data_IF_981113777358
#
_entry.id   IF_981113777358
#
_cell.length_a   1.000
_cell.length_b   1.000
_cell.length_c   1.000
_cell.angle_alpha   90.00
_cell.angle_beta   90.00
_cell.angle_gamma   90.00
#
_symmetry.space_group_name_H-M   'P 1'
#
loop_
_entity.id
_entity.type
_entity.pdbx_description
1 polymer ?
#
# COMPACT_ATOMS: atom_id res chain seq x y z
N UNK A 1 4.63 14.48 27.01
CA UNK A 1 4.03 12.68 27.30
C UNK A 1 2.30 12.93 26.13
N UNK A 2 1.88 13.93 26.05
CA UNK A 2 0.71 13.40 24.90
C UNK A 2 0.61 12.67 23.37
N UNK A 3 2.01 13.13 22.82
CA UNK A 3 2.25 12.63 21.42
C UNK A 3 2.82 11.48 21.51
N UNK A 4 3.21 10.02 22.38
CA UNK A 4 3.27 9.15 22.15
C UNK A 4 2.58 8.34 22.30
N UNK A 5 1.08 8.74 22.95
CA UNK A 5 0.13 7.85 23.50
C UNK A 5 -0.56 8.06 21.89
N UNK A 6 -0.89 9.27 21.00
CA UNK A 6 -1.37 9.21 20.05
C UNK A 6 -1.17 8.65 19.07
N UNK A 7 0.15 8.32 18.84
CA UNK A 7 1.37 7.71 17.91
C UNK A 7 1.08 6.27 18.05
N UNK A 8 1.21 5.73 19.95
CA UNK A 8 1.01 4.52 20.15
C UNK A 8 -0.70 3.70 19.42
N UNK A 9 -1.44 4.51 19.69
CA UNK A 9 -2.86 4.61 19.51
C UNK A 9 -3.22 4.27 17.75
N UNK A 10 -2.54 5.07 17.49
CA UNK A 10 -2.67 4.99 15.60
C UNK A 10 -2.30 4.01 14.97
N UNK A 11 -0.79 3.84 15.73
CA UNK A 11 -0.21 2.14 15.40
C UNK A 11 -0.69 0.94 15.83
N UNK A 12 -1.63 1.01 16.38
CA UNK A 12 -2.32 -0.11 17.12
C UNK A 12 -3.56 -0.04 16.09
N UNK A 13 -4.58 0.59 15.72
CA UNK A 13 -5.34 0.63 14.68
C UNK A 13 -5.33 0.48 13.49
N UNK A 14 -3.79 1.08 12.95
CA UNK A 14 -3.50 0.89 11.39
C UNK A 14 -3.23 -0.53 11.22
N UNK A 15 -2.57 -1.37 12.53
CA UNK A 15 -2.08 -2.52 12.33
C UNK A 15 -3.10 -3.67 12.59
N UNK A 16 -4.17 -3.11 13.21
CA UNK A 16 -5.57 -4.22 13.55
C UNK A 16 -6.30 -3.98 12.07
N UNK A 17 -6.58 -2.65 11.27
CA UNK A 17 -7.06 -2.46 10.40
C UNK A 17 -6.53 -3.20 9.22
N UNK A 18 -4.89 -3.51 9.04
CA UNK A 18 -4.17 -4.03 8.32
C UNK A 18 -4.29 -5.64 8.64
N UNK A 19 -4.52 -6.10 9.62
CA UNK A 19 -4.50 -7.83 9.72
C UNK A 19 -6.02 -8.10 9.58
N UNK A 20 -6.84 -7.37 9.96
CA UNK A 20 -8.40 -7.59 9.47
C UNK A 20 -9.00 -7.58 8.29
N UNK A 21 -8.11 -6.66 7.05
CA UNK A 21 -8.14 -6.38 5.52
C UNK A 21 -7.53 -7.59 4.88
N UNK A 22 -6.31 -8.00 5.27
CA UNK A 22 -5.18 -9.18 4.92
C UNK A 22 -5.90 -10.73 5.30
N UNK A 23 -6.35 -10.60 6.65
CA UNK A 23 -7.71 -11.57 6.94
C UNK A 23 -8.71 -11.90 6.21
N UNK A 24 -9.75 -10.82 5.82
CA UNK A 24 -10.71 -11.15 5.12
C UNK A 24 -10.35 -11.23 3.77
N UNK A 25 -9.19 -10.80 3.39
CA UNK A 25 -8.99 -11.08 1.95
C UNK A 25 -8.69 -12.56 1.52
N UNK A 26 -7.83 -12.91 2.68
CA UNK A 26 -7.16 -14.57 2.63
C UNK A 26 -8.57 -15.27 2.75
N UNK A 27 -9.83 -14.94 3.76
CA UNK A 27 -11.00 -15.49 3.37
C UNK A 27 -11.73 -15.69 2.44
N UNK A 28 -11.97 -14.73 1.45
CA UNK A 28 -12.35 -14.62 0.11
C UNK A 28 -11.84 -15.30 -0.54
N UNK A 29 -10.80 -15.18 -0.71
CA UNK A 29 -9.69 -16.04 -1.75
C UNK A 29 -9.88 -17.29 -1.60
N UNK A 30 -9.77 -17.77 -0.36
CA UNK A 30 -9.94 -19.40 0.37
C UNK A 30 -11.61 -19.79 -0.29
N UNK A 31 -12.59 -19.14 -0.47
CA UNK A 31 -13.66 -19.56 -0.36
C UNK A 31 -14.08 -19.36 -2.00
N UNK A 32 -13.28 -18.21 -2.42
CA UNK A 32 -13.27 -18.30 -3.85
C UNK A 32 -12.73 -19.37 -5.15
N UNK A 33 -11.94 -19.95 -3.71
CA UNK A 33 -10.57 -21.01 -4.39
C UNK A 33 -11.60 -22.74 -4.61
N UNK A 34 -12.50 -22.81 -3.13
CA UNK A 34 -12.75 -23.90 -2.53
C UNK A 34 -14.57 -23.69 -3.48
N UNK A 35 -14.93 -22.49 -4.09
CA UNK A 35 -16.27 -22.84 -4.39
C UNK A 35 -16.22 -22.65 -6.50
N UNK A 36 -15.10 -22.72 -6.94
CA UNK A 36 -14.23 -22.92 -8.05
C UNK A 36 -14.64 -24.23 -9.11
N UNK A 37 -15.32 -25.18 -8.22
CA UNK A 37 -15.59 -26.31 -8.83
C UNK A 37 -14.98 -27.30 -10.37
N UNK A 38 -15.39 -28.10 -10.81
CA UNK A 38 -15.11 -28.84 -11.83
C UNK A 38 -15.69 -27.77 -13.46
N UNK A 39 -16.60 -26.91 -13.29
CA UNK A 39 -17.05 -25.94 -14.31
C UNK A 39 -16.95 -24.50 -13.76
N UNK A 40 -15.64 -24.34 -15.16
CA UNK A 40 -14.94 -23.11 -14.89
C UNK A 40 -15.62 -22.39 -15.97
N UNK A 41 -16.10 -21.56 -15.48
CA UNK A 41 -16.79 -20.08 -16.54
C UNK A 41 -15.43 -19.24 -16.32
N UNK A 42 -15.05 -18.88 -17.47
CA UNK A 42 -13.88 -18.59 -18.28
C UNK A 42 -14.50 -17.14 -18.26
N UNK A 43 -14.41 -15.98 -16.85
CA UNK A 43 -15.19 -14.74 -17.14
C UNK A 43 -13.14 -14.20 -17.82
N UNK A 44 -13.56 -13.85 -18.95
CA UNK A 44 -12.77 -13.28 -20.21
C UNK A 44 -12.74 -11.02 -19.51
N UNK A 45 -11.82 -10.54 -20.02
CA UNK A 45 -11.87 -9.45 -20.12
C UNK A 45 -11.32 -8.59 -18.61
N UNK A 46 -11.17 -7.49 -18.94
CA UNK A 46 -10.68 -6.38 -17.62
C UNK A 46 -10.61 -6.45 -16.21
N UNK A 47 -12.36 -7.06 -16.09
CA UNK A 47 -12.77 -7.27 -14.80
C UNK A 47 -12.04 -8.78 -14.32
N UNK A 48 -11.67 -9.53 -14.87
CA UNK A 48 -11.10 -10.90 -15.30
C UNK A 48 -9.84 -10.78 -14.96
N UNK A 49 -8.73 -9.76 -15.09
CA UNK A 49 -7.52 -9.20 -15.10
C UNK A 49 -7.52 -8.42 -13.85
N UNK A 50 -8.54 -7.84 -13.45
CA UNK A 50 -8.75 -6.87 -12.06
C UNK A 50 -8.77 -7.65 -10.86
N UNK A 51 -9.58 -9.14 -10.81
CA UNK A 51 -9.41 -10.07 -10.16
C UNK A 51 -8.47 -11.37 -9.43
N UNK A 52 -7.47 -11.31 -10.96
CA UNK A 52 -6.17 -11.86 -10.65
C UNK A 52 -5.43 -10.90 -10.38
N UNK A 53 -5.13 -9.82 -10.59
CA UNK A 53 -3.58 -8.72 -9.84
C UNK A 53 -4.28 -8.67 -8.75
N UNK A 54 -5.49 -8.56 -8.05
CA UNK A 54 -5.65 -7.93 -6.65
C UNK A 54 -4.88 -8.98 -5.67
N UNK A 55 -4.60 -10.27 -5.69
CA UNK A 55 -4.08 -11.18 -4.55
C UNK A 55 -2.03 -11.01 -4.82
N UNK A 56 -1.64 -10.41 -6.38
CA UNK A 56 -0.38 -10.18 -6.53
C UNK A 56 -0.31 -8.93 -5.80
N UNK A 57 -1.51 -7.71 -6.26
CA UNK A 57 -0.64 -6.36 -5.84
C UNK A 57 -0.34 -6.24 -4.43
N UNK A 58 -2.15 -6.91 -3.68
CA UNK A 58 -1.59 -6.98 -2.06
C UNK A 58 -0.60 -7.57 -1.31
N UNK A 59 0.21 -8.96 -2.17
CA UNK A 59 1.29 -9.42 -1.52
C UNK A 59 2.62 -8.84 -1.68
N UNK A 60 2.72 -8.41 -2.75
CA UNK A 60 3.79 -7.17 -3.39
C UNK A 60 3.30 -5.88 -1.91
N UNK A 61 2.29 -5.47 -1.94
CA UNK A 61 1.98 -4.71 -1.18
C UNK A 61 2.68 -5.17 0.51
N UNK A 62 2.27 -5.86 0.86
CA UNK A 62 2.72 -6.61 2.00
C UNK A 62 3.75 -6.58 2.43
N UNK A 63 4.67 -7.09 1.47
CA UNK A 63 6.02 -7.24 1.49
C UNK A 63 6.73 -6.15 1.20
N UNK A 64 5.92 -4.97 0.57
CA UNK A 64 6.64 -3.68 0.46
C UNK A 64 6.48 -3.26 2.33
N UNK A 65 5.39 -3.44 2.73
CA UNK A 65 5.03 -3.10 4.15
C UNK A 65 5.77 -3.55 5.43
N UNK A 66 6.65 -4.59 5.20
CA UNK A 66 7.40 -5.23 5.61
C UNK A 66 8.97 -4.73 5.92
N UNK A 67 9.33 -4.83 4.64
CA UNK A 67 10.93 -3.80 3.62
C UNK A 67 10.29 -2.66 4.50
N UNK A 68 9.38 -1.92 4.62
CA UNK A 68 9.22 -0.42 5.15
C UNK A 68 9.29 0.02 6.07
N UNK A 69 8.56 -1.11 7.33
CA UNK A 69 8.98 -1.23 8.56
C UNK A 69 10.35 -1.44 8.70
N UNK A 70 10.81 -3.05 8.30
CA UNK A 70 12.22 -3.20 8.66
C UNK A 70 13.38 -1.75 8.24
N UNK A 71 13.07 -1.34 7.22
CA UNK A 71 14.18 -0.28 6.60
C UNK A 71 13.78 1.21 7.64
N UNK A 72 13.00 1.36 7.70
CA UNK A 72 12.86 3.18 8.03
C UNK A 72 12.44 2.88 9.72
N UNK A 73 11.68 2.31 10.28
CA UNK A 73 11.24 2.36 11.58
C UNK A 73 12.20 1.42 12.68
N UNK A 74 12.61 -0.02 12.22
CA UNK A 74 13.60 -1.06 12.91
C UNK A 74 14.92 -0.98 12.57
N UNK A 75 15.14 -0.74 11.70
CA UNK A 75 16.37 -0.39 11.26
C UNK A 75 17.19 -1.87 11.05
N UNK A 76 16.59 -2.99 10.85
CA UNK A 76 16.73 -4.50 10.62
C UNK A 76 17.17 -4.81 9.17
N UNK A 77 18.39 -5.13 9.10
CA UNK A 77 19.31 -6.16 7.80
C UNK A 77 19.51 -5.18 6.93
N UNK A 78 18.26 -3.80 6.31
CA UNK A 78 18.01 -3.22 5.30
C UNK A 78 18.32 -1.71 5.16
N UNK A 79 18.47 -1.42 6.55
CA UNK A 79 18.65 -0.09 6.57
C UNK A 79 20.01 0.99 6.17
N UNK A 80 19.80 2.02 5.98
CA UNK A 80 21.18 2.64 5.44
C UNK A 80 22.06 2.83 6.86
N UNK A 81 23.64 3.01 6.27
CA UNK A 81 24.61 3.61 7.07
C UNK A 81 24.43 4.33 8.23
N UNK A 82 23.15 5.40 7.96
CA UNK A 82 23.25 6.35 8.87
C UNK A 82 21.50 6.37 9.52
N UNK A 83 21.34 4.93 9.60
CA UNK A 83 19.85 4.76 10.50
C UNK A 83 20.12 5.23 11.95
N UNK A 84 19.24 5.99 12.54
CA UNK A 84 18.91 6.29 13.74
C UNK A 84 17.55 5.66 14.48
N UNK A 85 17.69 4.88 15.42
CA UNK A 85 16.67 4.26 15.90
C UNK A 85 16.23 5.72 16.74
N UNK A 86 14.48 6.06 16.76
CA UNK A 86 13.84 7.20 17.69
C UNK A 86 14.26 6.52 19.35
N UNK A 87 14.49 8.34 19.66
CA UNK A 87 14.67 7.82 21.17
C UNK A 87 13.29 8.51 21.57
N UNK A 88 13.41 8.51 23.13
CA UNK A 88 11.83 8.82 24.00
C UNK A 88 11.62 10.40 23.41
N UNK A 89 12.59 10.98 22.90
CA UNK A 89 12.52 12.93 22.79
C UNK A 89 12.64 13.20 20.87
N UNK A 90 13.20 12.08 20.25
CA UNK A 90 13.61 12.57 18.80
C UNK A 90 13.48 11.79 18.23
N UNK A 91 12.58 12.05 17.29
CA UNK A 91 12.24 11.32 16.16
C UNK A 91 13.31 11.79 14.84
N UNK A 92 13.66 10.51 14.23
CA UNK A 92 14.95 10.51 13.34
C UNK A 92 14.42 9.66 11.84
N UNK A 93 12.67 10.13 11.96
CA UNK A 93 12.19 9.51 10.86
C UNK A 93 12.25 10.20 9.31
N UNK A 94 12.74 11.73 9.76
CA UNK A 94 13.04 12.16 8.14
C UNK A 94 14.17 11.91 7.81
N UNK A 95 14.97 11.96 8.70
CA UNK A 95 16.75 11.38 8.25
C UNK A 95 16.93 10.00 8.09
N UNK A 96 16.22 9.29 8.31
CA UNK A 96 16.40 7.94 8.39
C UNK A 96 16.12 7.63 6.90
N UNK A 97 14.96 8.33 6.45
CA UNK A 97 13.56 8.46 4.86
C UNK A 97 15.09 9.17 3.75
N UNK A 98 15.46 10.03 4.75
CA UNK A 98 16.31 10.87 3.32
C UNK A 98 17.48 9.54 3.16
N UNK A 99 18.31 9.29 3.71
CA UNK A 99 19.33 8.61 4.05
C UNK A 99 18.90 7.23 3.57
N UNK A 100 17.89 6.56 3.38
CA UNK A 100 17.52 5.41 2.91
C UNK A 100 17.39 5.82 0.85
N UNK A 101 16.37 7.28 0.91
CA UNK A 101 16.40 7.31 -0.70
C UNK A 101 17.57 7.37 -1.41
N UNK A 102 18.65 7.84 -0.75
CA UNK A 102 20.03 8.10 -1.11
C UNK A 102 20.61 7.37 -2.07
N UNK A 103 19.85 6.19 -1.56
CA UNK A 103 20.05 5.01 -2.28
C UNK A 103 19.72 4.89 -3.61
N UNK A 104 20.26 5.29 -5.11
CA UNK A 104 18.76 4.78 -6.25
C UNK A 104 18.10 3.82 -6.42
N UNK A 105 18.81 2.67 -5.75
CA UNK A 105 17.94 1.21 -5.63
C UNK A 105 17.16 1.27 -5.01
N UNK A 106 17.18 1.57 -4.04
CA UNK A 106 15.92 1.92 -2.66
C UNK A 106 14.57 3.23 -3.29
N UNK A 107 15.30 4.40 -3.80
CA UNK A 107 14.17 5.07 -4.15
C UNK A 107 13.49 4.27 -5.46
N UNK A 108 14.00 4.11 -6.34
CA UNK A 108 13.83 3.41 -7.48
C UNK A 108 12.45 1.91 -7.35
N UNK A 109 12.84 1.50 -6.51
CA UNK A 109 12.09 0.50 -5.67
C UNK A 109 10.83 0.70 -5.22
N UNK A 110 11.09 1.82 -4.15
CA UNK A 110 9.98 2.47 -3.35
C UNK A 110 9.05 3.51 -4.36
N UNK A 111 9.76 3.82 -5.57
CA UNK A 111 8.96 4.63 -6.22
C UNK A 111 8.05 3.14 -7.64
N UNK A 112 8.19 2.35 -7.59
CA UNK A 112 7.71 1.09 -8.60
C UNK A 112 7.00 1.21 -7.12
N UNK A 113 6.83 0.12 -6.30
CA UNK A 113 5.63 0.05 -5.64
C UNK A 113 5.15 0.86 -5.22
N UNK A 114 4.90 1.91 -5.03
CA UNK A 114 4.45 2.92 -5.17
C UNK A 114 2.87 2.89 -6.49
N UNK A 115 3.60 2.95 -7.03
CA UNK A 115 2.64 2.67 -8.72
C UNK A 115 1.77 1.23 -8.12
N UNK A 116 2.32 -0.06 -7.81
CA UNK A 116 1.50 -1.47 -7.88
C UNK A 116 0.22 -0.66 -6.73
N UNK A 117 0.91 0.26 -5.47
CA UNK A 117 0.12 0.95 -4.60
C UNK A 117 -1.41 1.17 -5.11
N UNK A 118 -1.21 2.26 -5.72
CA UNK A 118 -1.73 3.15 -6.78
C UNK A 118 -2.58 2.35 -7.44
N UNK A 119 -2.32 1.66 -7.89
CA UNK A 119 -3.36 0.13 -8.88
C UNK A 119 -4.18 -0.38 -8.28
N UNK A 120 -4.02 -0.78 -6.58
CA UNK A 120 -4.33 -1.98 -5.80
C UNK A 120 -5.47 -1.12 -5.26
N UNK A 121 -4.94 0.48 -4.65
CA UNK A 121 -6.37 1.34 -4.17
C UNK A 121 -7.59 1.59 -5.47
N UNK A 122 -7.13 2.25 -6.71
CA UNK A 122 -8.06 2.69 -7.84
C UNK A 122 -9.39 0.93 -8.32
N UNK A 123 -8.38 -0.20 -8.10
CA UNK A 123 -9.04 -1.45 -7.92
C UNK A 123 -9.87 -1.62 -7.10
N UNK A 124 -9.51 -1.69 -5.83
CA UNK A 124 -9.85 -2.07 -4.41
C UNK A 124 -11.16 -1.06 -4.12
N UNK A 125 -11.05 -0.09 -4.77
CA UNK A 125 -11.90 1.20 -4.24
C UNK A 125 -12.94 0.87 -5.16
N UNK A 126 -12.98 0.76 -6.24
CA UNK A 126 -14.14 0.29 -7.54
C UNK A 126 -14.88 -1.11 -7.14
N UNK A 127 -14.43 -2.19 -5.95
CA UNK A 127 -15.12 -3.37 -6.03
C UNK A 127 -15.64 -3.04 -4.76
N UNK A 128 -15.17 -2.27 -3.40
CA UNK A 128 -16.12 -2.19 -2.66
C UNK A 128 -16.99 -1.67 -2.64
N UNK A 129 -17.05 -0.54 -3.59
CA UNK A 129 -18.16 0.16 -4.00
C UNK A 129 -19.13 -0.31 -4.95
N UNK A 130 -18.90 -1.91 -5.36
CA UNK A 130 -19.60 -2.70 -6.16
C UNK A 130 -20.58 -3.67 -5.21
N UNK A 131 -19.65 -3.51 -3.90
CA UNK A 131 -19.80 -4.82 -2.89
C UNK A 131 -21.35 -3.96 -1.99
N UNK A 132 -20.76 -2.69 -1.89
CA UNK A 132 -21.98 -2.30 -1.03
C UNK A 132 -23.35 -1.83 -1.73
N UNK A 133 -23.82 -2.28 -3.14
CA UNK A 133 -24.61 -1.95 -3.71
C UNK A 133 -24.18 -0.86 -4.74
N UNK A 134 -23.39 -0.01 -5.30
CA UNK A 134 -23.70 0.34 -6.14
C UNK A 134 -24.17 -0.06 -7.63
N UNK A 135 -25.68 -0.21 -7.95
CA UNK A 135 -26.04 -1.43 -8.79
C UNK A 135 -26.06 -0.23 -10.00
N UNK A 136 -26.08 1.22 -9.53
CA UNK A 136 -25.93 2.47 -11.16
C UNK A 136 -25.01 2.60 -11.60
N UNK A 137 -25.32 1.99 -13.19
CA UNK A 137 -23.24 2.51 -13.93
C UNK A 137 -23.17 3.77 -13.93
N UNK A 138 -23.90 4.84 -13.53
CA UNK A 138 -23.34 6.16 -13.24
C UNK A 138 -22.77 6.32 -12.35
N UNK A 139 -22.97 5.98 -11.35
CA UNK A 139 -22.82 5.51 -9.73
C UNK A 139 -21.16 4.43 -9.71
N UNK A 140 -21.23 3.96 -10.36
CA UNK A 140 -19.81 2.86 -10.37
C UNK A 140 -18.79 3.45 -11.24
N UNK A 141 -19.31 4.42 -12.32
CA UNK A 141 -18.39 5.36 -13.53
C UNK A 141 -17.81 6.34 -12.29
N UNK A 142 -18.56 7.37 -11.68
CA UNK A 142 -18.09 8.21 -10.63
C UNK A 142 -17.02 7.46 -9.44
N UNK A 143 -17.41 6.93 -8.85
CA UNK A 143 -16.86 6.00 -7.75
C UNK A 143 -15.69 4.86 -8.29
N UNK A 144 -15.32 4.93 -9.80
CA UNK A 144 -14.51 4.56 -10.30
C UNK A 144 -13.14 5.58 -10.34
N UNK A 145 -13.65 6.92 -10.92
CA UNK A 145 -12.97 8.11 -11.04
C UNK A 145 -12.66 8.69 -9.68
N UNK A 146 -13.45 8.57 -9.02
CA UNK A 146 -12.33 8.82 -7.59
C UNK A 146 -11.37 8.10 -6.78
N UNK A 147 -12.09 6.78 -6.94
CA UNK A 147 -10.53 5.57 -6.71
C UNK A 147 -9.65 5.86 -7.56
N UNK A 148 -9.55 6.48 -8.59
CA UNK A 148 -8.45 6.65 -9.34
C UNK A 148 -7.79 8.07 -9.36
N UNK A 149 -8.84 8.91 -9.03
CA UNK A 149 -7.86 10.31 -8.56
C UNK A 149 -7.20 9.94 -7.27
N UNK A 150 -7.79 9.73 -6.18
CA UNK A 150 -7.30 9.00 -4.85
C UNK A 150 -6.00 8.72 -5.07
N UNK A 151 -5.72 7.03 -6.04
CA UNK A 151 -4.87 6.37 -6.36
C UNK A 151 -3.99 7.23 -7.31
N UNK A 152 -3.90 8.38 -7.61
CA UNK A 152 -2.96 9.14 -8.79
C UNK A 152 -2.86 9.99 -7.39
N UNK A 153 -3.65 10.70 -6.51
CA UNK A 153 -3.13 11.57 -5.81
C UNK A 153 -2.24 10.73 -4.57
N UNK A 154 -2.34 9.53 -4.12
CA UNK A 154 -1.30 8.87 -3.25
C UNK A 154 -0.15 8.63 -4.39
N UNK A 155 0.07 8.39 -5.39
CA UNK A 155 1.26 7.99 -6.66
C UNK A 155 1.94 9.53 -6.27
N UNK A 156 1.53 10.26 -6.70
CA UNK A 156 2.35 11.46 -6.85
C UNK A 156 2.75 11.62 -5.51
N UNK A 157 1.86 12.45 -4.37
CA UNK A 157 2.05 12.80 -3.09
C UNK A 157 3.27 11.61 -2.66
N UNK A 158 3.00 10.82 -2.53
CA UNK A 158 4.25 9.84 -2.16
C UNK A 158 5.38 8.75 -2.61
N UNK A 159 5.07 9.32 -4.18
CA UNK A 159 6.37 8.32 -5.10
C UNK A 159 6.62 9.62 -5.19
N UNK A 160 6.43 10.84 -5.51
CA UNK A 160 7.59 12.05 -5.55
C UNK A 160 8.19 11.80 -4.43
N UNK A 161 8.21 11.32 -3.37
CA UNK A 161 9.16 11.63 -1.93
C UNK A 161 10.77 10.92 -2.70
N UNK A 162 10.38 9.45 -2.63
CA UNK A 162 12.18 9.00 -3.50
C UNK A 162 12.68 9.97 -4.41
N UNK A 163 11.59 10.46 -5.95
CA UNK A 163 12.35 11.18 -6.64
C UNK A 163 13.20 12.82 -6.44
N UNK A 164 12.46 13.05 -5.35
CA UNK A 164 12.84 14.73 -5.17
C UNK A 164 13.98 14.55 -4.64
N UNK A 165 14.50 13.31 -3.36
CA UNK A 165 15.56 13.21 -2.67
C UNK A 165 16.85 13.04 -3.63
N UNK A 166 16.21 11.61 -4.70
CA UNK A 166 17.56 10.65 -5.57
C UNK A 166 18.07 12.44 -6.68
N UNK A 167 17.06 13.33 -6.30
CA UNK A 167 17.56 14.91 -7.71
C UNK A 167 17.97 15.79 -6.56
N UNK A 168 18.42 15.45 -5.31
CA UNK A 168 18.66 15.99 -4.54
C UNK A 168 17.86 17.43 -4.27
N UNK A 169 16.94 17.80 -4.61
CA UNK A 169 16.21 18.71 -4.08
C UNK A 169 15.46 18.64 -2.73
N UNK A 170 15.33 17.54 -1.99
CA UNK A 170 15.08 16.90 -0.42
C UNK A 170 16.50 16.61 -0.22
N UNK A 171 17.06 17.48 0.70
CA UNK A 171 18.57 17.25 1.20
C UNK A 171 18.15 16.66 3.38
#
# INVERSE_FOLDING_TARGET
MPKQSVLLAMRAVLGAALLMHVGCAAIIWRRGRQARGTHRVKIRGPRAWGARLMPVTGILILCFIALHVLDLTLGWGVQSSGFSQATADESFAYQNLVASFQRPQMAIFYSALMAVLAIHVAKGFTTVASDLGAMGHRWRATLAVIGGLLAVAILIGNGAIPVLVLTGVIS
#
